data_IF_191657656241
#
_entry.id   IF_191657656241
#
_cell.length_a   1.000
_cell.length_b   1.000
_cell.length_c   1.000
_cell.angle_alpha   90.00
_cell.angle_beta   90.00
_cell.angle_gamma   90.00
#
_symmetry.space_group_name_H-M   'P 1'
#
loop_
_entity.id
_entity.type
_entity.pdbx_description
1 polymer ?
#
# COMPACT_ATOMS: atom_id res chain seq x y z
N UNK A 1 41.74 -15.70 -6.73
CA UNK A 1 42.93 -17.05 -7.50
C UNK A 1 40.81 -17.68 -8.11
N UNK A 2 40.71 -16.41 -9.35
CA UNK A 2 39.74 -17.70 -10.46
C UNK A 2 40.49 -16.36 -11.66
N UNK A 3 40.48 -17.23 -12.75
CA UNK A 3 41.25 -16.52 -14.08
C UNK A 3 40.46 -16.71 -15.00
N UNK A 4 40.45 -15.35 -15.54
CA UNK A 4 39.36 -15.32 -17.07
C UNK A 4 40.85 -14.98 -18.33
N UNK A 5 40.79 -15.77 -18.88
CA UNK A 5 41.44 -15.51 -20.25
C UNK A 5 40.75 -15.43 -21.25
N UNK A 6 40.37 -13.90 -21.65
CA UNK A 6 40.15 -13.51 -23.16
C UNK A 6 41.53 -13.01 -24.02
N UNK A 7 41.87 -13.49 -25.24
CA UNK A 7 42.23 -12.93 -26.69
C UNK A 7 41.41 -13.55 -28.06
N UNK A 8 42.02 -12.64 -29.10
CA UNK A 8 40.62 -12.48 -30.14
C UNK A 8 40.70 -12.67 -31.55
N UNK A 9 40.03 -12.19 -32.21
CA UNK A 9 39.91 -11.74 -33.64
C UNK A 9 39.54 -12.86 -34.72
N UNK A 10 38.73 -12.25 -35.83
CA UNK A 10 39.63 -11.52 -36.70
C UNK A 10 37.95 -10.95 -37.45
N UNK A 11 37.54 -9.19 -37.79
CA UNK A 11 36.70 -9.08 -39.09
C UNK A 11 37.24 -9.60 -40.18
N UNK A 12 36.47 -9.76 -41.32
CA UNK A 12 36.25 -9.94 -42.63
C UNK A 12 34.86 -9.54 -43.27
N UNK A 13 35.25 -8.49 -43.72
CA UNK A 13 34.01 -8.18 -44.37
C UNK A 13 33.80 -8.14 -45.79
N UNK A 14 33.07 -8.45 -46.96
CA UNK A 14 32.34 -8.04 -48.08
C UNK A 14 30.89 -8.06 -48.55
N UNK A 15 30.44 -7.57 -49.61
CA UNK A 15 29.13 -7.17 -49.58
C UNK A 15 27.51 -7.79 -50.13
N UNK A 16 26.49 -7.43 -49.79
CA UNK A 16 25.38 -7.39 -50.76
C UNK A 16 25.15 -8.19 -52.16
N UNK A 17 24.18 -8.92 -52.21
CA UNK A 17 23.35 -9.14 -52.93
C UNK A 17 21.96 -9.26 -52.93
N UNK A 18 20.89 -9.09 -53.65
CA UNK A 18 19.10 -8.98 -53.80
C UNK A 18 18.92 -10.10 -54.05
N UNK A 19 17.60 -10.27 -53.80
CA UNK A 19 17.24 -12.28 -53.34
C UNK A 19 16.85 -12.49 -55.28
N UNK A 20 16.57 -13.81 -55.65
CA UNK A 20 16.18 -14.45 -56.83
C UNK A 20 15.28 -15.72 -56.03
N UNK A 21 14.28 -15.62 -56.49
CA UNK A 21 13.59 -16.21 -56.22
C UNK A 21 13.08 -17.62 -57.53
N UNK A 22 12.96 -19.39 -56.86
CA UNK A 22 12.48 -20.32 -57.19
C UNK A 22 12.24 -21.34 -56.55
N UNK A 23 11.30 -22.12 -56.44
CA UNK A 23 9.63 -22.44 -56.96
C UNK A 23 9.28 -23.43 -55.51
N UNK A 24 8.28 -22.92 -55.28
CA UNK A 24 7.14 -23.73 -54.59
C UNK A 24 7.36 -24.95 -55.23
N UNK A 25 6.72 -26.35 -54.45
CA UNK A 25 6.69 -27.32 -54.40
C UNK A 25 5.86 -27.79 -52.58
N UNK A 26 4.17 -27.91 -53.44
CA UNK A 26 3.33 -28.00 -52.47
C UNK A 26 3.38 -29.36 -51.81
N UNK A 27 3.42 -29.76 -50.45
CA UNK A 27 3.00 -31.18 -49.56
C UNK A 27 1.70 -31.13 -49.17
N UNK A 28 0.48 -31.31 -50.07
CA UNK A 28 -0.48 -31.18 -48.95
C UNK A 28 -0.91 -32.52 -47.88
N UNK A 29 -0.86 -31.94 -46.72
CA UNK A 29 -1.37 -32.44 -45.30
C UNK A 29 -2.80 -32.93 -45.03
N UNK A 30 -3.34 -33.43 -44.89
CA UNK A 30 -5.07 -33.87 -44.75
C UNK A 30 -5.25 -33.24 -43.85
N UNK A 31 -6.34 -32.56 -43.61
CA UNK A 31 -7.18 -32.07 -42.18
C UNK A 31 -7.61 -33.32 -40.88
N UNK A 32 -6.49 -33.35 -40.16
CA UNK A 32 -6.88 -33.47 -38.49
C UNK A 32 -7.32 -32.15 -37.64
N UNK A 33 -8.64 -33.33 -37.70
CA UNK A 33 -9.99 -32.66 -36.96
C UNK A 33 -9.47 -31.37 -35.61
N UNK A 34 -9.95 -30.29 -35.55
CA UNK A 34 -9.89 -29.24 -34.56
C UNK A 34 -10.61 -29.57 -33.35
N UNK A 35 -9.45 -30.05 -32.19
CA UNK A 35 -9.69 -29.93 -30.78
C UNK A 35 -9.95 -28.71 -30.79
N UNK A 36 -11.08 -28.39 -30.57
CA UNK A 36 -11.54 -27.10 -29.82
C UNK A 36 -10.73 -26.61 -28.66
N UNK A 37 -9.60 -25.36 -28.62
CA UNK A 37 -8.97 -25.14 -27.48
C UNK A 37 -9.85 -24.18 -26.54
N UNK A 38 -10.21 -25.44 -25.89
CA UNK A 38 -11.48 -24.70 -24.72
C UNK A 38 -10.14 -23.62 -24.10
N UNK A 39 -10.80 -22.53 -23.99
CA UNK A 39 -11.49 -21.14 -23.46
C UNK A 39 -10.99 -21.39 -22.45
N UNK A 40 -9.67 -21.70 -21.57
CA UNK A 40 -9.19 -21.34 -20.18
C UNK A 40 -9.73 -20.17 -19.79
N UNK A 41 -11.14 -20.10 -19.56
CA UNK A 41 -11.37 -18.88 -18.90
C UNK A 41 -10.58 -18.09 -18.15
N UNK A 42 -10.48 -16.77 -18.68
CA UNK A 42 -8.85 -16.18 -17.95
C UNK A 42 -10.03 -16.11 -16.56
N UNK A 43 -9.41 -16.02 -15.34
CA UNK A 43 -10.11 -15.71 -14.40
C UNK A 43 -10.15 -14.43 -14.49
N UNK A 44 -11.74 -13.94 -14.51
CA UNK A 44 -11.29 -12.05 -14.48
C UNK A 44 -10.55 -11.83 -13.18
N UNK A 45 -9.38 -11.20 -12.93
CA UNK A 45 -8.81 -10.77 -12.01
C UNK A 45 -9.51 -9.53 -11.08
N UNK A 46 -10.25 -9.72 -10.21
CA UNK A 46 -11.08 -9.20 -9.16
C UNK A 46 -10.06 -8.56 -8.99
N UNK A 47 -10.38 -7.36 -9.36
CA UNK A 47 -9.59 -5.87 -8.85
C UNK A 47 -10.44 -5.70 -7.85
N UNK A 48 -9.92 -5.99 -6.79
CA UNK A 48 -10.12 -5.45 -5.07
C UNK A 48 -9.97 -4.24 -4.81
N UNK A 49 -10.26 -3.13 -5.82
CA UNK A 49 -9.39 -1.91 -5.74
C UNK A 49 -9.85 -1.34 -4.63
N UNK A 50 -9.13 0.16 -4.11
CA UNK A 50 -9.01 1.10 -3.31
C UNK A 50 -10.22 2.15 -4.50
N UNK A 51 -10.88 1.76 -5.77
CA UNK A 51 -11.53 2.62 -6.24
C UNK A 51 -12.84 2.06 -5.83
N UNK A 52 -13.91 2.95 -5.65
CA UNK A 52 -15.27 1.82 -4.98
C UNK A 52 -16.25 1.86 -5.82
N UNK A 53 -15.67 1.70 -7.05
CA UNK A 53 -16.93 1.32 -8.29
C UNK A 53 -16.05 0.38 -9.00
N UNK A 54 -15.19 -0.03 -9.06
CA UNK A 54 -14.41 -1.85 -9.45
C UNK A 54 -13.97 -1.91 -10.69
N UNK A 55 -13.97 -0.66 -11.39
CA UNK A 55 -13.89 -0.78 -12.86
C UNK A 55 -12.03 -0.79 -12.99
N UNK A 56 -11.93 -1.42 -14.34
CA UNK A 56 -10.70 -1.61 -14.96
C UNK A 56 -10.72 0.12 -15.81
N UNK A 57 -11.70 0.70 -15.74
CA UNK A 57 -11.55 2.02 -16.76
C UNK A 57 -10.32 2.68 -16.33
N UNK A 58 -9.85 2.97 -17.59
CA UNK A 58 -8.76 4.01 -17.76
C UNK A 58 -8.78 5.57 -16.97
N UNK A 59 -10.00 5.55 -16.90
CA UNK A 59 -10.23 7.12 -16.87
C UNK A 59 -9.88 7.78 -15.43
N UNK A 60 -9.49 7.27 -14.51
CA UNK A 60 -8.24 7.41 -13.42
C UNK A 60 -7.50 7.16 -12.72
N UNK A 61 -6.21 7.80 -12.84
CA UNK A 61 -4.87 8.06 -13.01
C UNK A 61 -4.25 7.51 -11.78
N UNK A 62 -4.22 5.41 -11.70
CA UNK A 62 -4.28 4.74 -10.55
C UNK A 62 -2.93 3.86 -10.87
N UNK A 63 -2.44 3.41 -10.20
CA UNK A 63 -1.50 2.49 -9.91
C UNK A 63 -1.64 1.47 -9.28
N UNK A 64 -1.48 -0.22 -9.47
CA UNK A 64 -2.00 -0.88 -8.77
C UNK A 64 -0.61 -1.88 -7.93
N UNK A 65 0.14 -2.21 -7.37
CA UNK A 65 1.03 -2.91 -7.18
C UNK A 65 0.72 -4.25 -6.14
N UNK A 66 0.96 -5.74 -6.76
CA UNK A 66 0.11 -6.71 -6.29
C UNK A 66 0.92 -7.92 -6.53
N UNK A 67 1.12 -8.98 -5.96
CA UNK A 67 1.60 -10.39 -6.51
C UNK A 67 3.00 -10.25 -6.34
N UNK A 68 3.54 -10.44 -7.71
CA UNK A 68 4.78 -11.30 -8.08
C UNK A 68 5.44 -9.53 -8.19
N UNK A 69 5.28 -8.60 -8.65
CA UNK A 69 5.03 -6.78 -8.97
C UNK A 69 5.44 -6.57 -7.84
N UNK A 70 4.62 -6.75 -6.89
CA UNK A 70 4.88 -6.35 -5.13
C UNK A 70 5.97 -7.05 -4.34
N UNK A 71 6.27 -7.97 -4.65
CA UNK A 71 6.95 -8.82 -4.07
C UNK A 71 8.41 -8.69 -4.40
N UNK A 72 8.50 -8.40 -5.60
CA UNK A 72 10.13 -7.96 -6.08
C UNK A 72 9.89 -6.76 -5.93
N UNK A 73 9.68 -5.77 -5.18
CA UNK A 73 9.98 -4.00 -5.36
C UNK A 73 9.90 -4.20 -4.13
N UNK A 74 9.19 -4.92 -3.29
CA UNK A 74 8.75 -4.73 -1.73
C UNK A 74 10.52 -4.42 -0.65
N UNK A 75 10.26 -3.45 -0.06
CA UNK A 75 11.80 -2.82 0.28
C UNK A 75 11.23 -2.70 1.95
N UNK A 76 12.24 -1.91 2.46
CA UNK A 76 12.27 -1.56 4.30
C UNK A 76 11.01 -0.90 4.50
N UNK A 77 10.49 0.25 3.46
CA UNK A 77 9.40 1.03 4.05
C UNK A 77 8.44 1.09 3.25
N UNK A 78 7.31 2.02 3.01
CA UNK A 78 6.42 2.12 2.02
C UNK A 78 7.09 3.08 1.07
N UNK A 79 7.34 4.41 1.71
CA UNK A 79 8.25 5.14 0.44
C UNK A 79 9.02 4.22 -0.54
N UNK A 80 9.92 3.47 -0.53
CA UNK A 80 10.81 2.64 -1.08
C UNK A 80 10.60 1.84 -1.84
N UNK A 81 9.19 1.23 -1.39
CA UNK A 81 8.49 0.06 -2.09
C UNK A 81 7.57 0.93 -3.25
N UNK A 82 7.15 1.67 -3.00
CA UNK A 82 6.72 2.87 -3.93
C UNK A 82 7.57 3.36 -5.42
N UNK A 83 8.67 3.64 -4.94
CA UNK A 83 9.57 4.71 -5.26
C UNK A 83 9.86 3.91 -6.72
N UNK A 84 10.20 5.21 -7.70
CA UNK A 84 10.31 4.18 -8.98
C UNK A 84 8.92 4.24 -9.61
N UNK A 85 7.69 4.11 -9.05
CA UNK A 85 6.25 4.27 -10.10
C UNK A 85 6.03 5.96 -10.58
N UNK A 86 5.88 5.66 -12.08
CA UNK A 86 5.62 7.09 -12.49
C UNK A 86 5.11 7.97 -11.45
N UNK A 87 5.58 9.39 -11.27
CA UNK A 87 5.18 10.27 -10.62
C UNK A 87 5.33 10.17 -9.11
N UNK A 88 6.13 9.14 -8.60
CA UNK A 88 5.91 8.62 -7.10
C UNK A 88 7.81 8.77 -6.87
N UNK A 89 8.31 9.16 -5.97
CA UNK A 89 9.09 9.42 -5.21
C UNK A 89 8.68 9.02 -3.89
N UNK A 90 10.26 8.74 -2.87
CA UNK A 90 10.05 9.09 -1.71
C UNK A 90 10.86 10.23 -1.25
N UNK A 91 10.57 10.19 0.71
CA UNK A 91 11.78 11.08 0.96
C UNK A 91 12.57 11.03 1.79
N UNK A 92 13.43 9.33 1.56
CA UNK A 92 14.15 9.06 2.29
C UNK A 92 14.84 9.55 3.46
N UNK A 93 14.59 9.35 5.10
CA UNK A 93 15.37 9.60 6.02
C UNK A 93 15.92 8.62 6.33
N UNK A 94 17.41 8.14 5.97
CA UNK A 94 18.09 6.51 5.81
C UNK A 94 16.68 5.25 5.71
N UNK A 95 17.68 3.97 5.62
CA UNK A 95 16.61 3.05 5.37
C UNK A 95 15.42 2.55 6.17
N UNK A 96 15.14 3.08 7.13
CA UNK A 96 14.24 2.90 8.42
C UNK A 96 13.27 3.33 8.22
N UNK A 97 13.18 4.51 7.84
CA UNK A 97 11.96 5.75 7.94
C UNK A 97 11.40 6.31 6.05
N UNK A 98 10.62 6.27 5.63
CA UNK A 98 10.47 6.97 3.88
C UNK A 98 8.69 7.18 4.21
N UNK A 99 8.89 8.26 3.43
CA UNK A 99 7.06 8.46 2.98
C UNK A 99 7.15 8.63 1.66
N UNK A 100 6.25 8.00 0.88
CA UNK A 100 5.67 8.11 -0.68
C UNK A 100 5.78 9.50 -0.97
N UNK A 101 6.12 10.27 -2.10
CA UNK A 101 5.90 11.69 -2.37
C UNK A 101 5.26 11.62 -3.87
N UNK A 102 4.19 12.15 -4.00
CA UNK A 102 3.52 12.02 -5.28
C UNK A 102 3.66 13.24 -5.80
N UNK A 103 4.48 13.58 -7.43
CA UNK A 103 4.29 14.39 -7.73
C UNK A 103 4.76 15.62 -7.40
N UNK A 104 5.36 15.59 -6.06
CA UNK A 104 6.43 16.79 -5.26
C UNK A 104 5.35 17.12 -4.27
N UNK A 105 4.34 16.46 -3.81
CA UNK A 105 3.96 16.17 -2.92
C UNK A 105 3.85 15.28 -1.93
N UNK A 106 3.66 15.81 -0.55
CA UNK A 106 3.96 14.96 0.93
C UNK A 106 3.63 15.47 2.07
N UNK A 107 3.27 15.29 3.34
CA UNK A 107 2.53 14.82 4.21
C UNK A 107 1.46 14.81 4.45
N UNK A 108 0.77 15.67 4.86
CA UNK A 108 -1.00 15.73 4.73
C UNK A 108 -1.72 15.51 3.90
N UNK A 109 -0.63 16.11 2.48
CA UNK A 109 -1.24 16.32 1.04
C UNK A 109 -1.94 15.29 0.56
N UNK A 110 -0.72 14.16 0.94
CA UNK A 110 -0.92 12.20 0.22
C UNK A 110 -1.99 11.49 1.73
N UNK A 111 -3.16 11.29 1.59
CA UNK A 111 -4.02 10.50 2.84
C UNK A 111 -3.18 9.05 2.43
N UNK A 112 -2.30 8.67 3.53
CA UNK A 112 -2.24 6.83 3.60
C UNK A 112 -3.29 6.45 4.45
N UNK A 113 -3.70 5.34 3.80
CA UNK A 113 -4.89 4.10 4.34
C UNK A 113 -4.17 3.01 4.16
N UNK A 114 -4.98 2.42 5.17
CA UNK A 114 -4.57 0.70 5.27
C UNK A 114 -5.96 0.74 5.32
N UNK A 115 -6.18 -0.87 4.38
CA UNK A 115 -7.31 -1.12 4.13
C UNK A 115 -8.91 -0.57 4.49
N UNK A 116 -8.52 0.50 3.79
CA UNK A 116 -9.20 2.04 3.56
C UNK A 116 -9.45 2.91 4.65
N UNK A 117 -9.19 2.99 5.78
CA UNK A 117 -8.83 3.43 7.15
C UNK A 117 -7.56 3.90 7.35
N UNK A 118 -7.43 4.99 8.19
CA UNK A 118 -6.55 6.55 8.13
C UNK A 118 -5.23 5.44 8.78
N UNK A 119 -4.25 5.41 8.31
CA UNK A 119 -2.79 5.36 9.24
C UNK A 119 -2.71 5.46 10.23
N UNK A 120 -3.16 6.52 10.81
CA UNK A 120 -2.91 7.14 11.89
C UNK A 120 -1.58 7.04 12.98
N UNK A 121 -0.45 7.55 12.38
CA UNK A 121 0.14 7.65 12.51
C UNK A 121 1.00 8.79 12.46
N UNK A 122 2.47 9.20 12.79
CA UNK A 122 2.87 10.54 13.55
C UNK A 122 3.84 10.83 12.32
N UNK A 123 4.00 10.23 10.75
CA UNK A 123 4.81 10.11 9.90
C UNK A 123 4.89 11.35 9.23
N UNK A 124 3.51 11.93 9.29
CA UNK A 124 3.63 13.26 8.81
C UNK A 124 4.17 14.71 9.23
N UNK A 125 4.21 14.70 10.22
CA UNK A 125 5.06 15.44 11.44
C UNK A 125 6.46 15.58 10.60
N UNK A 126 7.16 14.76 10.82
CA UNK A 126 8.90 14.26 10.48
C UNK A 126 9.31 13.80 9.46
N UNK A 127 10.24 13.72 8.85
CA UNK A 127 10.88 12.64 7.96
C UNK A 127 11.27 11.62 8.19
N UNK A 128 12.11 11.34 9.49
CA UNK A 128 12.52 10.03 10.49
C UNK A 128 11.42 9.28 11.27
N UNK A 129 10.70 9.85 11.12
CA UNK A 129 9.39 9.31 11.87
C UNK A 129 8.44 8.40 10.54
N UNK A 130 8.90 6.59 10.57
CA UNK A 130 8.46 5.71 9.82
C UNK A 130 6.61 5.61 9.54
N UNK A 131 6.35 5.21 8.46
CA UNK A 131 4.86 4.92 7.98
C UNK A 131 4.95 3.79 8.54
N UNK A 132 3.53 3.51 9.66
CA UNK A 132 3.14 2.55 10.74
C UNK A 132 2.70 1.48 10.36
N UNK A 133 2.76 0.91 8.65
CA UNK A 133 2.67 -0.19 7.86
C UNK A 133 3.96 -0.71 7.47
N UNK A 134 4.17 -1.80 7.79
CA UNK A 134 4.62 -3.11 7.80
C UNK A 134 4.55 -3.57 5.54
N UNK A 135 5.16 -3.60 4.60
CA UNK A 135 5.00 -4.07 3.34
C UNK A 135 5.28 -5.55 3.27
N UNK A 136 5.98 -6.12 4.42
CA UNK A 136 5.84 -7.79 4.06
C UNK A 136 4.89 -8.01 4.12
N UNK A 137 3.65 -7.71 5.23
CA UNK A 137 2.18 -8.21 5.33
C UNK A 137 1.11 -8.02 4.51
N UNK A 138 1.54 -6.75 3.50
CA UNK A 138 0.63 -6.58 2.38
C UNK A 138 0.35 -6.78 1.44
N UNK A 139 -0.49 -7.56 0.92
CA UNK A 139 -0.70 -8.05 -0.35
C UNK A 139 -0.98 -7.32 -1.60
N UNK A 140 -1.55 -5.63 -1.18
CA UNK A 140 -1.58 -4.77 -2.56
C UNK A 140 -1.48 -3.41 -2.07
N UNK A 141 -0.89 -2.68 -2.86
CA UNK A 141 -0.76 -1.16 -2.66
C UNK A 141 -1.49 -0.62 -3.76
N UNK A 142 -2.70 0.22 -3.72
CA UNK A 142 -2.95 1.43 -4.60
C UNK A 142 -2.53 2.39 -4.82
N UNK A 143 -2.30 3.48 -5.47
CA UNK A 143 -1.89 4.88 -5.68
C UNK A 143 -2.82 5.55 -6.22
N UNK A 144 -4.00 6.13 -5.95
CA UNK A 144 -4.69 6.43 -6.49
C UNK A 144 -4.48 8.27 -6.29
N UNK A 145 -4.62 8.99 -7.47
CA UNK A 145 -4.38 10.31 -7.78
C UNK A 145 -5.82 11.06 -8.88
N UNK A 146 -5.52 11.88 -8.38
CA UNK A 146 -6.72 12.95 -9.26
C UNK A 146 -7.68 12.76 -8.43
N UNK A 147 -8.91 13.48 -9.12
CA UNK A 147 -10.33 13.33 -8.23
C UNK A 147 -10.93 12.80 -7.67
N UNK A 148 -10.76 11.67 -7.61
CA UNK A 148 -11.13 10.31 -7.21
C UNK A 148 -10.72 10.33 -5.67
N UNK A 149 -9.27 10.75 -5.58
CA UNK A 149 -8.29 10.41 -4.10
C UNK A 149 -9.34 11.57 -3.02
N UNK A 150 -10.04 12.44 -3.47
CA UNK A 150 -10.60 13.36 -2.83
C UNK A 150 -12.14 13.04 -1.84
N UNK A 151 -12.84 11.34 -2.30
CA UNK A 151 -13.09 10.36 -1.31
C UNK A 151 -12.78 10.09 -0.31
N UNK A 152 -11.57 10.22 -0.03
CA UNK A 152 -11.13 9.34 0.73
C UNK A 152 -10.30 10.52 1.71
N UNK A 153 -10.29 12.04 1.61
CA UNK A 153 -10.32 12.77 2.69
C UNK A 153 -10.47 14.48 1.78
N UNK A 154 -10.74 15.37 2.04
CA UNK A 154 -10.58 16.91 1.62
C UNK A 154 -9.20 17.75 1.69
N UNK A 155 -8.15 16.92 2.11
CA UNK A 155 -6.45 17.13 2.04
C UNK A 155 -5.50 16.24 0.91
N UNK A 156 -6.47 15.23 0.47
CA UNK A 156 -5.74 14.33 -0.49
C UNK A 156 -5.31 14.86 -2.26
N UNK A 157 -4.73 16.44 -1.77
CA UNK A 157 -4.76 17.00 -3.22
C UNK A 157 -3.86 16.31 -3.84
N UNK A 158 -2.38 15.64 -3.36
CA UNK A 158 -1.51 14.33 -4.03
C UNK A 158 -2.04 13.33 -4.35
N UNK A 159 -3.13 12.81 -3.25
CA UNK A 159 -3.61 11.66 -3.41
C UNK A 159 -3.33 10.69 -2.49
N UNK A 160 -3.99 9.52 -2.97
CA UNK A 160 -4.51 8.65 -1.69
C UNK A 160 -3.44 6.80 -1.93
N UNK A 161 -2.78 6.71 -0.75
CA UNK A 161 -2.30 5.37 -0.70
C UNK A 161 -2.89 4.36 -0.08
N UNK A 162 -3.14 3.34 -0.68
CA UNK A 162 -4.30 2.60 0.23
C UNK A 162 -3.31 0.81 0.31
N UNK A 163 -3.09 0.64 1.20
CA UNK A 163 -2.49 -0.57 1.23
C UNK A 163 -3.52 -1.95 2.12
N UNK A 164 -3.55 -2.73 1.95
CA UNK A 164 -4.71 -3.69 1.56
C UNK A 164 -3.77 -5.31 1.98
N UNK A 165 -4.91 -6.14 2.41
CA UNK A 165 -4.22 -7.37 3.15
C UNK A 165 -5.74 -8.58 3.19
N UNK A 166 -5.31 -9.87 3.38
CA UNK A 166 -6.85 -9.94 3.79
C UNK A 166 -6.91 -10.95 4.88
N UNK A 167 -6.58 -10.17 5.88
CA UNK A 167 -6.91 -10.06 7.45
C UNK A 167 -8.08 -10.24 8.09
N UNK A 168 -9.01 -9.89 6.72
CA UNK A 168 -10.71 -10.48 6.99
C UNK A 168 -11.09 -10.78 5.29
N UNK A 169 -10.97 -12.08 5.13
CA UNK A 169 -11.17 -12.34 4.40
C UNK A 169 -12.77 -12.36 3.51
N UNK A 170 -12.73 -12.10 2.25
CA UNK A 170 -14.04 -11.37 2.11
C UNK A 170 -14.85 -12.22 0.68
N UNK A 171 -14.11 -13.34 0.66
CA UNK A 171 -14.94 -14.73 0.03
C UNK A 171 -14.95 -15.65 1.06
N UNK A 172 -15.57 -16.69 0.68
CA UNK A 172 -15.31 -18.30 1.52
C UNK A 172 -14.33 -19.04 0.94
N UNK A 173 -13.85 -19.47 1.80
CA UNK A 173 -12.20 -20.47 1.67
C UNK A 173 -12.75 -21.76 1.63
N UNK A 174 -11.97 -22.66 1.13
CA UNK A 174 -12.34 -23.67 1.33
C UNK A 174 -10.87 -24.23 2.05
N UNK A 175 -10.60 -25.30 2.78
CA UNK A 175 -9.59 -25.72 2.78
C UNK A 175 -8.47 -24.83 3.73
N UNK A 176 -7.11 -25.45 3.43
CA UNK A 176 -6.28 -24.34 4.10
C UNK A 176 -5.39 -24.01 2.84
N UNK A 177 -4.72 -22.62 3.20
CA UNK A 177 -4.31 -22.01 2.34
C UNK A 177 -3.44 -21.20 3.33
N UNK A 178 -1.87 -20.36 2.23
CA UNK A 178 -0.78 -19.82 3.31
C UNK A 178 0.03 -19.49 2.03
N UNK A 179 1.06 -18.59 2.26
CA UNK A 179 1.83 -18.06 1.75
C UNK A 179 3.18 -17.64 3.06
N UNK A 180 4.34 -18.26 2.40
CA UNK A 180 6.00 -17.77 2.91
C UNK A 180 6.94 -17.59 1.71
N UNK A 181 7.74 -16.12 2.67
CA UNK A 181 8.39 -15.32 2.31
C UNK A 181 10.02 -14.89 2.88
N UNK A 182 10.91 -15.27 2.10
CA UNK A 182 12.35 -14.96 3.20
C UNK A 182 13.48 -14.37 2.44
N UNK A 183 13.78 -12.63 2.60
CA UNK A 183 14.93 -12.44 2.11
C UNK A 183 16.14 -12.05 2.93
N UNK A 184 16.92 -12.16 1.96
CA UNK A 184 18.49 -12.04 2.70
C UNK A 184 19.58 -11.47 2.03
N UNK A 185 20.17 -10.77 2.42
CA UNK A 185 21.15 -9.80 1.86
C UNK A 185 21.06 -8.22 1.38
N UNK A 186 20.89 -7.23 0.38
CA UNK A 186 21.25 -6.06 0.29
C UNK A 186 22.58 -5.23 0.82
N UNK A 187 22.23 -4.17 1.11
CA UNK A 187 23.71 -3.34 1.56
C UNK A 187 23.85 -3.15 2.86
N UNK A 188 22.73 -3.37 3.68
CA UNK A 188 21.92 -3.44 4.79
C UNK A 188 21.84 -4.40 5.36
N UNK A 189 22.66 -6.20 4.51
CA UNK A 189 22.51 -7.26 5.24
C UNK A 189 21.44 -7.50 5.67
N UNK A 190 20.36 -6.98 5.34
CA UNK A 190 18.80 -7.20 5.64
C UNK A 190 18.49 -8.68 5.61
N UNK A 191 17.79 -9.26 6.44
CA UNK A 191 17.07 -10.36 7.01
C UNK A 191 15.54 -10.05 7.05
N UNK A 192 14.94 -10.79 6.47
CA UNK A 192 13.37 -10.94 6.56
C UNK A 192 13.11 -12.20 6.29
N UNK A 193 11.29 -12.22 7.03
CA UNK A 193 10.65 -13.53 6.67
C UNK A 193 8.86 -12.60 7.01
N UNK A 194 8.01 -13.19 6.24
CA UNK A 194 7.10 -13.35 6.18
C UNK A 194 6.39 -14.77 6.51
N UNK A 195 4.98 -15.44 6.94
CA UNK A 195 4.51 -16.15 7.01
C UNK A 195 3.12 -15.66 7.32
N UNK A 196 1.81 -16.36 6.24
CA UNK A 196 0.15 -15.82 6.47
C UNK A 196 -0.03 -17.75 6.03
N UNK A 197 -0.95 -17.96 7.32
CA UNK A 197 -1.78 -19.04 6.63
C UNK A 197 -3.65 -18.54 6.96
N UNK A 198 -4.45 -18.82 6.34
CA UNK A 198 -5.70 -18.81 6.01
C UNK A 198 -6.48 -19.83 5.74
N UNK A 199 -8.02 -20.16 6.44
CA UNK A 199 -8.49 -21.47 5.73
C UNK A 199 -10.25 -20.75 6.08
N UNK A 200 -10.43 -21.66 5.57
CA UNK A 200 -12.21 -21.61 6.06
C UNK A 200 -12.69 -23.17 5.48
N UNK A 201 -14.23 -23.11 5.99
CA UNK A 201 -15.23 -24.17 6.04
C UNK A 201 -16.61 -23.84 6.03
N UNK A 202 -17.53 -23.59 5.09
CA UNK A 202 -19.28 -23.73 5.47
C UNK A 202 -19.58 -21.98 5.38
N UNK A 203 -18.30 -20.79 4.90
CA UNK A 203 -18.66 -19.52 5.01
C UNK A 203 -17.82 -19.20 6.20
N UNK A 204 -17.20 -19.68 7.16
CA UNK A 204 -16.38 -19.09 8.06
C UNK A 204 -14.60 -19.33 7.42
N UNK A 205 -14.57 -18.11 7.64
CA UNK A 205 -13.14 -17.77 7.15
C UNK A 205 -11.92 -17.53 8.66
N UNK A 206 -10.97 -18.00 8.59
CA UNK A 206 -9.69 -17.14 9.20
C UNK A 206 -8.16 -17.03 8.45
N UNK A 207 -7.76 -15.99 9.29
CA UNK A 207 -6.25 -15.59 9.20
C UNK A 207 -5.62 -15.71 9.95
N UNK A 208 -4.15 -15.69 9.89
CA UNK A 208 -2.92 -15.56 10.74
C UNK A 208 -1.74 -15.25 9.77
N UNK A 209 -1.50 -14.27 10.38
CA UNK A 209 0.12 -13.81 9.59
C UNK A 209 0.91 -12.91 10.55
N UNK A 210 2.74 -13.32 10.44
CA UNK A 210 3.52 -12.89 11.06
C UNK A 210 4.52 -12.71 10.18
N UNK A 211 5.19 -11.42 10.64
CA UNK A 211 6.45 -10.66 9.30
C UNK A 211 7.39 -10.29 11.13
N UNK A 212 8.42 -10.32 10.11
CA UNK A 212 9.89 -10.01 10.88
C UNK A 212 11.40 -9.21 9.93
N UNK A 213 11.62 -8.21 10.69
CA UNK A 213 12.99 -7.80 9.53
C UNK A 213 13.55 -7.30 10.55
N UNK A 214 15.24 -7.42 10.27
CA UNK A 214 16.35 -6.66 10.96
C UNK A 214 17.62 -6.46 9.57
N UNK A 215 17.78 -5.44 9.90
CA UNK A 215 18.97 -4.87 9.33
C UNK A 215 19.66 -3.97 9.95
N UNK A 216 21.16 -4.53 9.52
CA UNK A 216 22.49 -3.48 9.93
C UNK A 216 22.43 -2.25 9.31
N UNK A 217 23.71 -1.42 10.03
CA UNK A 217 24.13 -0.16 9.25
C UNK A 217 23.81 -0.67 7.08
N UNK A 218 23.20 0.38 7.24
CA UNK A 218 23.29 0.52 5.21
C UNK A 218 25.26 0.89 4.85
N UNK A 219 25.91 0.21 4.12
CA UNK A 219 27.03 0.27 3.71
C UNK A 219 26.83 1.22 2.47
N UNK A 220 27.90 1.81 2.18
CA UNK A 220 27.98 2.49 1.05
C UNK A 220 29.14 3.01 0.28
N UNK A 221 29.32 3.59 -0.98
CA UNK A 221 30.79 3.74 -1.59
C UNK A 221 31.31 4.80 -0.19
N UNK A 222 32.64 4.80 -0.14
CA UNK A 222 32.93 5.61 0.42
C UNK A 222 32.91 7.53 0.49
N UNK A 223 32.32 7.60 1.97
CA UNK A 223 31.69 9.23 1.62
C UNK A 223 32.50 9.72 3.39
N UNK A 224 32.47 10.76 3.16
CA UNK A 224 32.58 12.23 4.26
C UNK A 224 31.13 12.54 4.89
N UNK A 225 30.97 12.01 5.88
CA UNK A 225 29.57 12.62 6.58
C UNK A 225 29.48 13.84 7.14
N UNK A 226 28.62 14.82 7.14
CA UNK A 226 28.64 16.02 7.79
C UNK A 226 27.61 16.02 8.75
N UNK A 227 28.14 16.06 10.15
CA UNK A 227 26.89 16.59 11.20
C UNK A 227 27.71 17.57 12.11
N UNK A 228 26.56 18.41 12.81
CA UNK A 228 26.43 19.54 13.16
C UNK A 228 27.38 20.60 11.87
N UNK A 229 27.16 20.53 10.49
CA UNK A 229 27.74 21.50 9.67
C UNK A 229 29.75 21.11 9.94
N UNK A 230 30.06 19.47 10.12
CA UNK A 230 31.71 19.74 10.64
C UNK A 230 31.47 18.27 9.63
N UNK A 231 32.00 18.40 8.61
CA UNK A 231 33.17 16.99 8.41
C UNK A 231 33.49 16.29 9.00
N UNK A 232 32.99 14.66 9.26
CA UNK A 232 33.33 13.70 10.01
C UNK A 232 34.50 12.73 9.28
N UNK A 233 35.43 11.91 9.91
CA UNK A 233 35.75 11.01 9.17
C UNK A 233 34.86 10.00 8.56
N UNK A 234 36.30 9.89 6.74
CA UNK A 234 35.21 9.26 5.79
C UNK A 234 35.24 7.67 6.09
N UNK A 235 33.44 7.26 5.72
CA UNK A 235 33.61 5.85 5.99
C UNK A 235 32.60 5.82 5.21
N UNK A 236 32.22 4.04 5.05
CA UNK A 236 31.39 3.14 3.87
C UNK A 236 29.89 2.53 4.38
N UNK A 237 29.82 3.55 5.59
CA UNK A 237 28.54 2.66 6.50
C UNK A 237 27.61 4.25 7.04
N UNK A 238 26.61 4.00 6.86
CA UNK A 238 25.86 5.24 6.98
C UNK A 238 25.44 4.99 8.90
N UNK A 239 25.73 5.90 9.46
CA UNK A 239 26.03 5.80 10.97
C UNK A 239 24.42 5.32 11.85
N UNK A 240 24.28 4.79 12.40
CA UNK A 240 22.93 4.25 13.40
C UNK A 240 21.14 4.72 12.13
N UNK A 241 21.72 3.45 11.11
CA UNK A 241 20.82 3.09 10.23
C UNK A 241 20.54 1.48 10.08
N UNK A 242 20.43 0.93 11.13
CA UNK A 242 19.94 -0.27 11.35
C UNK A 242 18.71 -0.40 11.78
N UNK A 243 17.70 -1.43 12.07
CA UNK A 243 17.07 -1.82 12.11
C UNK A 243 15.99 -2.78 12.57
N UNK A 244 15.28 -2.80 13.23
CA UNK A 244 13.93 -4.27 13.49
C UNK A 244 12.70 -3.77 13.76
N UNK A 245 12.14 -4.95 12.63
CA UNK A 245 10.70 -4.66 12.81
C UNK A 245 10.26 -6.21 13.11
N UNK A 246 8.50 -6.65 13.93
CA UNK A 246 7.89 -7.41 14.00
C UNK A 246 6.24 -6.96 13.53
N UNK A 247 5.73 -7.57 12.82
CA UNK A 247 4.42 -7.54 12.98
C UNK A 247 3.19 -8.99 13.00
N UNK A 248 2.20 -8.86 13.53
CA UNK A 248 1.82 -10.05 13.33
C UNK A 248 -0.10 -9.69 13.28
N UNK A 249 -0.54 -10.45 13.17
CA UNK A 249 -2.71 -10.07 13.07
C UNK A 249 -3.42 -11.51 13.00
N UNK A 250 -4.36 -11.71 13.60
CA UNK A 250 -5.36 -12.48 13.51
C UNK A 250 -6.62 -12.03 12.83
N UNK A 251 -7.51 -13.01 12.23
CA UNK A 251 -8.58 -12.54 11.86
C UNK A 251 -9.68 -13.59 11.37
N UNK A 252 -10.65 -13.01 11.50
CA UNK A 252 -11.86 -14.04 10.89
C UNK A 252 -13.20 -13.20 10.26
N UNK A 253 -13.57 -14.09 9.16
CA UNK A 253 -14.58 -13.67 8.80
C UNK A 253 -15.95 -14.73 8.47
N UNK A 254 -17.41 -14.18 8.38
CA UNK A 254 -18.23 -15.36 7.90
C UNK A 254 -18.47 -14.56 6.45
N UNK A 255 -18.39 -15.58 5.30
CA UNK A 255 -18.42 -15.21 3.72
C UNK A 255 -19.76 -16.12 2.99
N UNK A 256 -20.56 -15.49 2.46
CA UNK A 256 -21.37 -16.17 1.56
C UNK A 256 -21.13 -15.76 0.02
N UNK A 257 -22.20 -16.32 -0.82
CA UNK A 257 -22.04 -15.46 -2.53
C UNK A 257 -22.48 -13.93 -2.79
N UNK A 258 -22.81 -13.27 -1.74
CA UNK A 258 -23.83 -12.40 -1.29
C UNK A 258 -23.35 -11.30 -0.63
N UNK A 259 -22.06 -11.49 0.20
CA UNK A 259 -21.38 -10.86 0.95
C UNK A 259 -20.40 -11.49 2.11
N UNK A 260 -19.49 -10.24 3.04
CA UNK A 260 -19.30 -10.78 4.12
C UNK A 260 -19.16 -10.16 5.36
N UNK A 261 -18.72 -10.57 6.52
CA UNK A 261 -18.72 -9.98 7.77
C UNK A 261 -17.76 -10.27 8.73
N UNK A 262 -16.70 -9.43 9.30
CA UNK A 262 -15.48 -10.00 9.73
C UNK A 262 -14.59 -8.92 10.30
N UNK A 263 -13.99 -8.98 11.25
CA UNK A 263 -12.93 -8.84 12.42
C UNK A 263 -11.43 -8.69 12.15
N UNK A 264 -10.54 -8.07 12.09
CA UNK A 264 -9.00 -8.47 12.31
C UNK A 264 -8.45 -7.39 13.71
N UNK A 265 -7.35 -8.25 14.20
CA UNK A 265 -6.63 -7.17 15.44
C UNK A 265 -5.21 -7.98 14.48
N UNK A 266 -4.21 -6.68 14.51
CA UNK A 266 -3.17 -6.91 14.65
C UNK A 266 -2.08 -5.45 15.37
N UNK A 267 -0.96 -6.21 14.96
CA UNK A 267 -0.05 -5.37 16.17
C UNK A 267 1.50 -5.01 14.93
N UNK A 268 2.38 -3.64 15.68
CA UNK A 268 3.15 -3.67 14.29
C UNK A 268 4.22 -2.87 15.20
N UNK A 269 5.29 -3.18 15.43
CA UNK A 269 6.41 -2.73 16.13
C UNK A 269 7.75 -3.03 15.14
N UNK A 270 8.58 -1.41 15.37
CA UNK A 270 9.69 -1.15 14.61
C UNK A 270 10.86 -0.64 15.45
N UNK A 271 11.59 -0.86 15.77
CA UNK A 271 12.93 -0.09 16.55
C UNK A 271 13.93 -0.19 15.12
N UNK A 272 14.33 1.55 15.27
CA UNK A 272 15.22 1.68 14.58
C UNK A 272 16.22 2.98 14.69
N UNK A 273 17.25 3.00 14.24
CA UNK A 273 18.25 4.47 13.92
C UNK A 273 17.88 5.51 13.81
N UNK A 274 18.43 6.48 13.66
CA UNK A 274 18.48 8.22 12.75
C UNK A 274 19.46 8.56 12.37
N UNK A 275 19.52 8.73 11.42
CA UNK A 275 21.24 8.69 10.63
C UNK A 275 21.64 9.88 10.55
N UNK A 276 20.90 10.84 11.38
CA UNK A 276 21.67 12.27 11.51
C UNK A 276 21.97 12.49 13.46
N UNK A 277 21.36 11.52 13.88
CA UNK A 277 21.58 11.84 15.05
C UNK A 277 22.12 10.07 16.15
N UNK A 278 23.59 9.90 15.94
CA UNK A 278 24.10 8.35 16.61
C UNK A 278 23.48 7.87 16.98
N UNK A 279 23.15 8.56 18.14
CA UNK A 279 22.48 7.76 19.25
C UNK A 279 21.08 7.35 20.09
N UNK A 280 20.19 8.16 18.89
CA UNK A 280 18.77 8.53 18.94
C UNK A 280 18.09 7.36 18.29
N UNK A 281 17.52 6.52 19.29
CA UNK A 281 16.57 5.31 18.44
C UNK A 281 14.87 5.92 18.29
N UNK A 282 14.47 4.94 17.37
CA UNK A 282 12.99 5.43 17.79
C UNK A 282 12.08 3.87 17.76
N UNK A 283 11.43 3.93 18.78
CA UNK A 283 10.51 2.91 19.32
C UNK A 283 9.06 2.75 18.94
N UNK A 284 8.88 2.33 18.08
CA UNK A 284 7.41 2.71 17.47
C UNK A 284 6.81 1.74 17.68
N UNK A 285 5.17 1.67 17.84
CA UNK A 285 4.07 0.36 18.24
C UNK A 285 2.96 1.44 17.81
N UNK A 286 2.21 0.35 16.80
CA UNK A 286 0.67 0.24 16.36
C UNK A 286 0.24 -0.75 16.61
N UNK A 287 -0.78 -0.65 17.38
CA UNK A 287 -1.94 -1.47 17.58
C UNK A 287 -3.22 -1.53 16.83
N UNK A 288 -3.94 -2.15 16.49
CA UNK A 288 -4.62 -2.14 15.33
C UNK A 288 -6.44 -3.07 15.55
N UNK A 289 -7.49 -2.64 15.94
CA UNK A 289 -8.54 -3.15 15.63
C UNK A 289 -9.42 -2.81 14.37
N UNK A 290 -9.96 -3.42 13.38
CA UNK A 290 -10.87 -3.40 12.06
C UNK A 290 -11.96 -4.20 12.14
N UNK A 291 -13.08 -3.43 11.60
CA UNK A 291 -14.23 -4.89 11.52
C UNK A 291 -14.90 -3.92 9.96
N UNK A 292 -14.64 -4.98 8.86
CA UNK A 292 -15.16 -5.14 7.47
C UNK A 292 -16.56 -6.09 8.06
N UNK A 293 -17.81 -5.47 6.58
CA UNK A 293 -18.56 -6.36 5.93
C UNK A 293 -19.02 -5.65 4.92
N UNK A 294 -19.62 -6.59 3.78
CA UNK A 294 -20.38 -6.06 2.66
C UNK A 294 -21.24 -7.10 2.17
N UNK A 295 -22.59 -6.72 2.24
CA UNK A 295 -23.72 -6.74 1.58
C UNK A 295 -24.04 -6.26 0.15
N UNK A 296 -24.22 -7.41 -1.26
CA UNK A 296 -24.61 -7.55 -2.08
C UNK A 296 -25.85 -7.99 -2.62
N UNK A 297 -26.14 -7.71 -4.17
CA UNK A 297 -27.12 -8.45 -4.46
C UNK A 297 -28.67 -7.86 -3.67
N UNK A 298 -28.23 -6.59 -3.32
CA UNK A 298 -29.73 -5.98 -2.38
C UNK A 298 -30.92 -5.49 -3.70
N UNK A 299 -31.98 -5.67 -3.38
CA UNK A 299 -32.96 -4.92 -4.49
C UNK A 299 -33.23 -3.23 -3.64
N UNK A 300 -33.96 -2.88 -5.17
CA UNK A 300 -34.06 -1.13 -5.22
C UNK A 300 -32.96 -0.67 -5.76
N UNK A 301 -32.74 1.49 -4.47
CA UNK A 301 -31.74 1.22 -5.72
C UNK A 301 -30.31 1.78 -5.65
N UNK A 302 -30.11 0.47 -4.38
CA UNK A 302 -28.40 0.35 -4.23
C UNK A 302 -28.65 -1.44 -4.14
N UNK A 303 -27.23 -1.75 -5.13
CA UNK A 303 -26.70 -3.17 -5.64
C UNK A 303 -25.71 -3.74 -4.33
N UNK A 304 -25.16 -2.92 -3.43
CA UNK A 304 -24.43 -3.19 -2.49
C UNK A 304 -24.50 -2.03 -1.39
N UNK A 305 -24.31 -2.59 -0.01
CA UNK A 305 -23.92 -1.77 1.14
C UNK A 305 -22.47 -2.19 1.78
N UNK A 306 -21.34 -1.52 2.28
CA UNK A 306 -20.25 -1.79 3.14
C UNK A 306 -20.31 -0.83 4.13
N UNK A 307 -19.50 -1.42 4.92
CA UNK A 307 -19.21 -0.98 6.07
C UNK A 307 -17.64 -1.29 5.99
N UNK A 308 -17.13 -0.21 6.78
CA UNK A 308 -15.56 -0.79 7.37
C UNK A 308 -15.65 0.53 8.40
N UNK A 309 -14.89 -0.18 9.57
CA UNK A 309 -14.03 0.32 11.03
C UNK A 309 -12.91 0.00 11.57
N UNK A 310 -12.31 1.25 11.94
CA UNK A 310 -10.85 0.77 12.53
C UNK A 310 -10.82 1.34 13.78
N UNK A 311 -10.24 1.05 14.69
CA UNK A 311 -9.44 1.90 15.58
C UNK A 311 -7.85 1.32 16.00
N UNK A 312 -7.30 2.17 15.55
CA UNK A 312 -5.50 2.33 15.78
C UNK A 312 -5.11 3.14 16.81
N UNK A 313 -4.42 2.54 17.71
CA UNK A 313 -3.43 3.48 18.91
C UNK A 313 -1.97 3.26 18.23
N UNK A 314 -1.24 4.17 18.20
CA UNK A 314 0.05 4.59 17.58
C UNK A 314 0.81 5.06 18.70
N UNK A 315 1.86 4.53 19.02
CA UNK A 315 3.25 5.73 19.41
C UNK A 315 4.29 5.17 19.46
N UNK A 316 4.98 5.99 19.33
CA UNK A 316 6.67 6.12 19.32
C UNK A 316 6.95 6.74 20.02
N UNK A 317 8.57 6.34 20.67
CA UNK A 317 9.41 6.79 21.82
C UNK A 317 11.04 7.23 20.82
N UNK A 318 11.15 8.44 21.10
CA UNK A 318 12.71 8.97 21.03
C UNK A 318 13.51 8.53 21.66
N UNK A 319 14.44 7.96 22.03
CA UNK A 319 15.05 7.20 23.00
C UNK A 319 16.54 8.09 22.84
N UNK A 320 17.12 8.29 23.25
CA UNK A 320 18.59 8.80 23.64
C UNK A 320 19.63 7.85 24.09
N UNK A 321 20.94 8.02 23.67
CA UNK A 321 21.93 6.90 24.02
C UNK A 321 22.27 6.80 25.19
N UNK A 322 21.15 7.61 26.11
CA UNK A 322 21.43 7.45 27.56
C UNK A 322 20.39 6.05 27.87
N UNK A 323 19.34 5.71 27.32
CA UNK A 323 18.51 5.08 27.29
C UNK A 323 16.64 6.03 27.43
N UNK A 324 17.21 7.50 28.42
CA UNK A 324 16.04 8.20 28.71
C UNK A 324 15.20 8.07 27.32
N UNK A 325 13.54 8.20 27.61
CA UNK A 325 12.83 9.01 26.39
C UNK A 325 13.03 10.22 26.53
N UNK A 326 13.32 10.73 25.22
CA UNK A 326 13.28 12.31 25.14
C UNK A 326 11.84 12.72 24.91
N UNK A 327 10.86 12.06 23.92
CA UNK A 327 9.82 12.69 23.49
C UNK A 327 9.17 11.28 22.90
N UNK A 328 7.70 11.55 23.33
CA UNK A 328 6.60 10.29 23.00
C UNK A 328 5.36 11.15 22.06
N UNK A 329 5.57 10.63 21.47
CA UNK A 329 4.20 11.13 20.57
C UNK A 329 3.48 9.57 20.29
N UNK A 330 2.06 10.02 19.82
CA UNK A 330 0.76 9.25 20.54
C UNK A 330 -0.26 9.41 19.65
N UNK A 331 -0.93 8.78 19.20
CA UNK A 331 -2.13 8.60 18.38
C UNK A 331 -3.38 7.51 18.82
N UNK A 332 -4.58 7.81 18.89
CA UNK A 332 -5.55 7.77 19.01
C UNK A 332 -6.27 7.69 17.31
N UNK A 333 -6.48 7.26 16.83
CA UNK A 333 -7.62 7.20 15.48
C UNK A 333 -9.12 6.15 15.15
N UNK A 334 -10.23 6.98 15.10
CA UNK A 334 -11.32 5.91 14.81
C UNK A 334 -11.87 6.68 13.55
N UNK A 335 -12.00 5.29 12.64
CA UNK A 335 -12.96 5.36 11.40
C UNK A 335 -14.03 4.55 11.46
N UNK A 336 -14.73 5.07 10.45
CA UNK A 336 -15.71 4.63 10.17
C UNK A 336 -16.66 5.30 9.38
N UNK A 337 -16.45 4.19 8.01
CA UNK A 337 -17.16 4.48 6.71
C UNK A 337 -18.60 3.52 5.93
N UNK A 338 -19.16 3.94 5.78
CA UNK A 338 -20.47 3.13 5.40
C UNK A 338 -20.36 3.83 3.64
N UNK A 339 -20.62 2.58 2.51
CA UNK A 339 -21.04 3.02 1.09
C UNK A 339 -22.26 2.16 0.65
N UNK A 340 -23.04 2.83 -0.29
CA UNK A 340 -24.29 2.15 -0.81
C UNK A 340 -23.62 2.32 -2.16
N UNK A 341 -23.56 1.43 -3.21
CA UNK A 341 -22.97 0.86 -4.82
C UNK A 341 -24.59 1.39 -5.25
N UNK A 342 -24.84 1.93 -6.38
CA UNK A 342 -25.77 2.39 -6.97
C UNK A 342 -26.61 0.93 -7.52
N UNK A 343 -27.57 0.61 -8.17
CA UNK A 343 -27.52 -0.54 -8.78
C UNK A 343 -27.54 0.53 -10.24
N UNK A 344 -27.17 -0.55 -11.19
CA UNK A 344 -26.56 0.51 -12.76
C UNK A 344 -28.38 0.28 -13.41
N UNK A 345 -28.45 1.43 -13.14
CA UNK A 345 -29.39 2.47 -14.23
C UNK A 345 -29.01 2.71 -15.50
N UNK A 346 -29.88 2.02 -16.56
CA UNK A 346 -29.79 2.41 -18.45
C UNK A 346 -30.78 3.64 -18.62
N UNK A 347 -29.89 4.90 -18.91
CA UNK A 347 -30.46 5.49 -19.26
C UNK A 347 -30.37 5.80 -20.77
N UNK A 348 -31.35 6.58 -21.21
CA UNK A 348 -31.01 7.18 -23.05
C UNK A 348 -30.04 7.31 -23.36
N UNK A 349 -28.71 8.07 -22.74
CA UNK A 349 -27.75 8.16 -23.19
C UNK A 349 -26.08 7.14 -22.88
N UNK A 350 -27.29 6.14 -21.97
CA UNK A 350 -25.91 5.16 -21.12
C UNK A 350 -26.00 4.74 -20.25
N UNK A 351 -25.62 3.80 -19.75
CA UNK A 351 -25.53 3.20 -17.90
C UNK A 351 -25.42 3.97 -17.21
N UNK A 352 -25.73 4.64 -16.13
CA UNK A 352 -25.87 5.11 -15.00
C UNK A 352 -25.12 4.75 -13.83
N UNK A 353 -24.24 4.54 -12.90
CA UNK A 353 -23.73 3.48 -12.05
C UNK A 353 -23.13 4.99 -11.07
N UNK A 354 -22.94 4.78 -9.86
CA UNK A 354 -22.18 5.19 -8.64
C UNK A 354 -22.26 4.65 -7.19
N UNK A 355 -21.29 5.54 -6.69
CA UNK A 355 -21.28 4.88 -5.22
C UNK A 355 -21.61 6.56 -4.37
N UNK A 356 -22.46 6.30 -3.23
CA UNK A 356 -22.34 6.91 -2.30
C UNK A 356 -22.15 6.29 -1.04
N UNK A 357 -21.69 7.47 0.07
CA UNK A 357 -21.41 7.33 1.68
C UNK A 357 -20.93 8.63 2.40
N UNK A 358 -20.78 7.85 3.52
CA UNK A 358 -20.76 9.00 4.71
C UNK A 358 -19.44 8.18 5.59
N UNK A 359 -18.42 9.22 5.80
CA UNK A 359 -17.30 9.10 6.36
C UNK A 359 -17.57 9.61 8.05
N UNK A 360 -17.05 9.29 8.48
CA UNK A 360 -16.87 9.75 10.17
C UNK A 360 -15.05 9.43 10.83
N UNK A 361 -14.86 10.32 11.19
CA UNK A 361 -13.16 10.03 11.62
C UNK A 361 -12.95 11.07 12.68
N UNK A 362 -12.48 10.07 14.25
CA UNK A 362 -11.73 10.66 15.18
C UNK A 362 -10.39 10.53 15.00
N UNK A 363 -9.14 11.95 15.75
CA UNK A 363 -8.03 11.58 15.48
C UNK A 363 -7.37 12.33 16.96
N UNK A 364 -7.51 11.83 18.30
CA UNK A 364 -6.49 12.06 19.06
C UNK A 364 -4.70 11.98 19.61
N UNK A 365 -4.40 13.18 18.78
CA UNK A 365 -2.72 13.08 19.55
C UNK A 365 -2.37 13.67 20.45
N UNK A 366 -1.31 13.64 20.33
CA UNK A 366 -0.30 13.90 21.94
C UNK A 366 1.03 13.97 21.61
N UNK A 367 1.82 15.12 21.71
CA UNK A 367 3.37 15.01 21.87
C UNK A 367 4.18 15.36 23.43
N UNK A 368 4.75 14.38 23.96
CA UNK A 368 5.14 14.05 25.15
C UNK A 368 6.42 14.14 25.13
N UNK A 369 6.61 15.57 25.71
CA UNK A 369 8.78 15.44 25.84
C UNK A 369 8.92 17.35 25.90
N UNK A 370 10.16 17.17 26.01
CA UNK A 370 11.15 18.47 26.44
C UNK A 370 11.18 19.48 25.14
N UNK A 371 11.81 17.80 24.15
CA UNK A 371 11.00 18.78 22.70
C UNK A 371 9.74 19.05 21.89
N UNK A 372 8.78 18.34 22.64
CA UNK A 372 7.16 18.18 22.18
C UNK A 372 6.89 19.75 21.62
N UNK A 373 7.50 20.31 20.31
CA UNK A 373 6.93 21.34 19.92
C UNK A 373 5.40 21.58 18.94
N UNK A 374 4.77 19.93 18.56
CA UNK A 374 3.33 20.35 18.58
C UNK A 374 2.44 20.16 19.50
N UNK A 375 1.51 20.67 19.86
CA UNK A 375 0.22 21.07 20.35
C UNK A 375 -0.65 19.77 20.55
N UNK A 376 -1.40 19.15 21.85
CA UNK A 376 -2.43 18.10 21.82
C UNK A 376 -3.67 18.70 20.98
N UNK A 377 -3.75 17.65 20.24
CA UNK A 377 -4.54 18.07 19.51
C UNK A 377 -5.88 17.05 19.14
N UNK A 378 -7.53 17.20 19.42
CA UNK A 378 -8.25 16.30 19.13
C UNK A 378 -9.10 17.08 18.14
N UNK A 379 -9.38 15.73 16.63
CA UNK A 379 -9.97 15.83 15.40
C UNK A 379 -11.33 15.11 15.64
N UNK A 380 -11.96 15.92 15.27
CA UNK A 380 -13.31 14.84 14.74
C UNK A 380 -13.68 15.57 13.51
N UNK A 381 -13.92 14.73 12.53
CA UNK A 381 -14.46 15.01 11.06
C UNK A 381 -15.74 14.37 10.62
N UNK A 382 -16.92 14.50 9.79
CA UNK A 382 -17.61 14.09 9.41
C UNK A 382 -18.10 14.33 8.08
N UNK A 383 -17.90 13.45 7.08
CA UNK A 383 -18.14 13.60 5.63
C UNK A 383 -19.21 13.00 4.59
N UNK A 384 -19.81 13.65 3.75
CA UNK A 384 -20.62 13.31 2.82
C UNK A 384 -19.78 12.61 1.52
N UNK A 385 -19.91 11.90 0.86
CA UNK A 385 -18.99 11.81 -0.42
C UNK A 385 -19.84 11.26 -1.47
N UNK A 386 -19.96 11.12 -2.87
CA UNK A 386 -20.20 10.47 -3.67
C UNK A 386 -19.28 10.37 -4.96
N UNK A 387 -19.56 9.41 -6.04
CA UNK A 387 -18.76 9.09 -7.22
C UNK A 387 -19.61 9.00 -8.01
N UNK A 388 -20.16 9.60 -8.66
CA UNK A 388 -20.77 9.22 -10.15
C UNK A 388 -20.29 8.89 -11.81
N UNK A 389 -20.84 8.05 -12.42
CA UNK A 389 -20.19 7.77 -13.64
C UNK A 389 -21.45 7.29 -14.23
N UNK A 390 -21.36 8.27 -15.67
CA UNK A 390 -22.14 7.67 -17.07
C UNK A 390 -21.42 6.86 -17.81
N UNK A 391 -21.73 5.71 -18.38
CA UNK A 391 -20.93 5.04 -19.75
C UNK A 391 -21.70 5.17 -21.02
N UNK A 392 -21.28 6.44 -21.65
CA UNK A 392 -21.97 6.74 -22.36
C UNK A 392 -21.86 5.72 -23.87
N UNK A 393 -23.18 5.58 -24.67
CA UNK A 393 -23.49 4.26 -25.66
C UNK A 393 -22.29 4.41 -26.82
N UNK A 394 -21.33 5.62 -26.97
CA UNK A 394 -20.60 6.12 -28.21
C UNK A 394 -19.32 5.36 -27.41
N UNK A 395 -18.90 4.65 -26.19
CA UNK A 395 -17.61 4.23 -25.20
C UNK A 395 -17.16 5.34 -24.68
N UNK A 396 -17.23 6.78 -24.76
CA UNK A 396 -17.33 7.26 -23.46
C UNK A 396 -17.40 7.21 -22.35
N UNK A 397 -16.80 7.29 -21.22
CA UNK A 397 -16.94 7.51 -19.93
C UNK A 397 -17.12 9.29 -19.39
N UNK A 398 -18.35 9.20 -18.46
CA UNK A 398 -18.32 10.86 -18.02
C UNK A 398 -18.21 10.37 -16.16
N UNK A 399 -17.38 10.83 -15.56
CA UNK A 399 -17.26 10.75 -14.11
C UNK A 399 -16.98 11.79 -13.45
N UNK A 400 -17.92 12.50 -12.15
CA UNK A 400 -18.06 13.23 -11.14
C UNK A 400 -17.83 13.16 -10.17
N UNK A 401 -17.14 13.55 -9.22
CA UNK A 401 -17.46 13.02 -7.70
C UNK A 401 -17.38 14.52 -6.33
N UNK A 402 -18.49 14.29 -6.18
CA UNK A 402 -18.08 15.42 -4.43
C UNK A 402 -18.00 14.90 -3.18
N UNK A 403 -17.31 15.44 -2.72
CA UNK A 403 -17.09 15.36 -1.20
C UNK A 403 -17.50 16.75 -0.41
N UNK A 404 -18.49 16.69 0.84
CA UNK A 404 -18.58 17.76 1.58
C UNK A 404 -18.20 17.01 3.09
N UNK A 405 -17.22 17.97 3.33
CA UNK A 405 -16.48 17.74 4.96
C UNK A 405 -16.39 18.52 5.86
N UNK A 406 -17.16 18.24 7.17
CA UNK A 406 -16.81 19.54 8.39
C UNK A 406 -15.59 18.78 9.32
N UNK A 407 -14.96 19.46 9.80
CA UNK A 407 -13.81 19.03 10.86
C UNK A 407 -14.21 20.33 12.12
N UNK A 408 -13.72 19.56 13.18
CA UNK A 408 -13.60 20.52 14.17
C UNK A 408 -12.24 19.61 14.92
N UNK A 409 -11.05 20.79 15.26
CA UNK A 409 -10.18 20.78 15.56
C UNK A 409 -10.00 21.48 16.90
N UNK A 410 -9.59 20.70 18.25
CA UNK A 410 -9.61 21.37 19.65
C UNK A 410 -8.02 21.61 19.71
N UNK A 411 -7.51 22.23 20.07
CA UNK A 411 -5.79 22.21 20.38
C UNK A 411 -6.21 21.94 22.55
N UNK A 412 -5.63 21.48 23.23
CA UNK A 412 -5.25 21.83 24.06
C UNK A 412 -4.08 23.19 24.57
N UNK A 413 -4.36 23.87 24.69
CA UNK A 413 -3.52 25.18 24.56
C UNK A 413 -3.98 26.17 25.30
#
# INVERSE_FOLDING_TARGET
MFAALSLPAVAQTLPLAAPQEVPTTVAQATPAASKSAASTAATDTVVITGNPLGSAALAQPSSVLSGDALTLRRAGTLGETLSGLAGVSSSDFGPQASRPVIRGLDGDRIRLLDNGGASADASNLSFDHAVAVDPLVVERIGVLRGPAALLYGGNATGGVINTQDNRIPREALQGLGGRAEGRLGGAARERAGAALLEGGANGLNWHVDAAGRRSENLQTPRFTPVADGQARAATTEVANSAGESRSGAVGASWADANGYLGAAVDSYRNAYGVTVEPDVTIRMQRDRLQLGGERRGLAGPFSALSLQASQTRYQHEEVEGSGAVGTTFKSLGAELRLQATQAAQALPLGTWRGVSGLQAERLDFSALGDEAFVPDTQTRSGALFTLQSLGLAGGGTLSAGVRTEKGLVQTNG
#
